data_IF_329726943966
#
_entry.id   IF_329726943966
#
_cell.length_a   1.000
_cell.length_b   1.000
_cell.length_c   1.000
_cell.angle_alpha   90.00
_cell.angle_beta   90.00
_cell.angle_gamma   90.00
#
_symmetry.space_group_name_H-M   'P 1'
#
loop_
_entity.id
_entity.type
_entity.pdbx_description
1 polymer ?
#
# COMPACT_ATOMS: atom_id res chain seq x y z
N UNK A 1 -8.94 -3.92 16.25
CA UNK A 1 -8.54 -4.27 14.85
C UNK A 1 -8.17 -3.46 13.97
N UNK A 2 -6.86 -3.85 12.82
CA UNK A 2 -6.04 -2.44 12.17
C UNK A 2 -6.53 -3.09 10.98
N UNK A 3 -6.67 -2.20 9.87
CA UNK A 3 -6.50 -2.55 8.34
C UNK A 3 -5.28 -1.87 7.67
N UNK A 4 -4.37 -2.36 6.80
CA UNK A 4 -3.98 -1.87 6.25
C UNK A 4 -3.93 -1.85 4.81
N UNK A 5 -4.10 -0.21 4.26
CA UNK A 5 -3.71 0.39 3.00
C UNK A 5 -2.69 0.53 2.44
N UNK A 6 -2.71 -0.03 1.26
CA UNK A 6 -0.96 0.47 0.32
C UNK A 6 -0.94 2.03 -0.48
N UNK A 7 0.01 2.38 -0.58
CA UNK A 7 -0.02 3.68 -0.49
C UNK A 7 0.53 3.22 -2.57
N UNK A 8 -0.53 2.69 -2.85
CA UNK A 8 -0.03 2.23 -4.60
C UNK A 8 -1.90 2.98 -5.67
N UNK A 9 -1.50 2.70 -6.95
CA UNK A 9 -2.40 3.13 -7.99
C UNK A 9 -3.11 4.44 -7.44
N UNK A 10 -4.37 4.27 -6.94
CA UNK A 10 -5.12 4.90 -6.89
C UNK A 10 -5.23 5.46 -5.22
N UNK A 11 -4.77 4.90 -4.58
CA UNK A 11 -4.37 5.38 -2.92
C UNK A 11 -4.99 7.15 -2.85
N UNK A 12 -4.49 8.15 -3.34
CA UNK A 12 -4.64 9.59 -3.32
C UNK A 12 -6.64 9.72 -3.49
N UNK A 13 -6.67 9.18 -4.60
CA UNK A 13 -8.29 9.29 -5.01
C UNK A 13 -9.09 9.09 -4.26
N UNK A 14 -8.68 7.73 -4.06
CA UNK A 14 -9.73 6.58 -2.66
C UNK A 14 -9.53 6.42 -1.06
N UNK A 15 -8.34 7.17 -0.95
CA UNK A 15 -8.23 7.04 0.71
C UNK A 15 -9.03 7.83 1.46
N UNK A 16 -9.29 8.90 1.27
CA UNK A 16 -10.06 9.22 2.19
C UNK A 16 -11.40 8.39 2.12
N UNK A 17 -12.19 7.99 1.50
CA UNK A 17 -13.09 7.31 1.06
C UNK A 17 -13.12 5.99 2.01
N UNK A 18 -11.77 5.78 1.90
CA UNK A 18 -11.97 3.74 2.04
C UNK A 18 -11.71 4.24 3.77
N UNK A 19 -10.57 5.17 4.28
CA UNK A 19 -10.53 5.89 5.44
C UNK A 19 -11.60 5.73 6.85
N UNK A 20 -12.56 6.74 5.93
CA UNK A 20 -14.33 6.94 6.69
C UNK A 20 -14.70 5.90 6.51
N UNK A 21 -14.98 4.88 5.51
CA UNK A 21 -15.61 3.90 5.63
C UNK A 21 -15.40 2.83 6.88
N UNK A 22 -13.77 2.51 6.96
CA UNK A 22 -13.36 1.42 7.98
C UNK A 22 -13.46 1.91 9.54
N UNK A 23 -12.82 3.50 9.57
CA UNK A 23 -13.12 3.90 10.68
C UNK A 23 -14.43 4.36 11.59
N UNK A 24 -15.31 4.13 10.41
CA UNK A 24 -16.81 4.24 11.09
C UNK A 24 -17.12 2.67 11.40
N UNK A 25 -16.23 1.69 10.77
CA UNK A 25 -16.64 0.28 11.45
C UNK A 25 -15.92 0.11 12.52
N UNK A 26 -15.12 0.87 13.40
CA UNK A 26 -14.28 0.65 14.55
C UNK A 26 -13.28 0.11 14.17
N UNK A 27 -12.42 0.39 13.03
CA UNK A 27 -11.43 -0.24 12.92
C UNK A 27 -10.61 1.07 12.86
N UNK A 28 -9.21 0.95 13.20
CA UNK A 28 -7.56 1.41 12.95
C UNK A 28 -7.32 1.07 11.25
N UNK A 29 -7.43 2.67 10.76
CA UNK A 29 -6.91 2.44 9.14
C UNK A 29 -4.81 2.74 9.23
N UNK A 30 -4.37 2.17 8.94
CA UNK A 30 -2.80 2.19 8.60
C UNK A 30 -2.96 1.93 7.22
N UNK A 31 -1.99 3.65 6.87
CA UNK A 31 -1.59 3.77 4.80
C UNK A 31 0.09 2.90 5.06
N UNK A 32 0.26 2.46 4.33
CA UNK A 32 2.06 2.00 4.15
C UNK A 32 2.30 3.24 4.85
N UNK A 33 4.04 2.66 4.29
CA UNK A 33 4.66 4.02 4.31
C UNK A 33 5.21 4.85 2.96
N UNK A 34 5.39 6.10 2.80
CA UNK A 34 5.31 6.97 1.80
C UNK A 34 6.30 6.06 0.68
N UNK A 35 6.53 6.02 -0.24
CA UNK A 35 7.47 4.82 -1.44
C UNK A 35 8.88 5.89 -1.21
N UNK A 36 10.05 5.05 -0.61
CA UNK A 36 10.85 4.59 -0.40
C UNK A 36 12.12 4.16 -0.95
N UNK A 37 13.25 3.92 -1.06
CA UNK A 37 13.93 2.92 -1.57
C UNK A 37 14.22 2.02 -0.79
N UNK A 38 14.07 1.42 0.29
CA UNK A 38 13.23 0.14 0.79
C UNK A 38 12.13 -0.97 -0.11
N UNK A 39 11.13 0.12 0.15
CA UNK A 39 9.89 -0.18 -0.86
C UNK A 39 10.52 -0.77 -2.00
N UNK A 40 11.04 0.35 -2.71
CA UNK A 40 11.21 0.31 -4.17
C UNK A 40 11.95 -0.95 -4.23
N UNK A 41 13.27 -1.48 -3.89
CA UNK A 41 13.79 -2.60 -4.00
C UNK A 41 13.35 -4.09 -3.02
N UNK A 42 12.62 -3.82 -2.34
CA UNK A 42 11.79 -5.34 -1.81
C UNK A 42 10.59 -5.24 -2.74
N UNK A 43 9.96 -4.51 -3.74
CA UNK A 43 9.27 -4.22 -4.91
C UNK A 43 9.80 -5.09 -5.94
N UNK A 44 11.04 -4.37 -6.21
CA UNK A 44 11.71 -5.11 -7.59
C UNK A 44 12.11 -6.94 -7.49
N UNK A 45 12.74 -6.90 -5.73
CA UNK A 45 13.05 -8.33 -5.59
C UNK A 45 12.12 -9.31 -5.42
N UNK A 46 11.04 -9.10 -5.18
CA UNK A 46 9.13 -9.78 -5.03
C UNK A 46 8.49 -9.68 -5.82
N UNK A 47 8.59 -8.90 -7.11
CA UNK A 47 7.48 -8.82 -8.17
C UNK A 47 8.15 -10.14 -9.20
N UNK A 48 7.22 -10.27 -10.05
CA UNK A 48 7.61 -10.81 -11.36
C UNK A 48 8.21 -9.32 -12.10
N UNK A 49 9.17 -9.99 -12.95
CA UNK A 49 10.18 -9.26 -13.59
C UNK A 49 9.39 -8.44 -14.77
N UNK A 50 8.79 -9.07 -15.57
CA UNK A 50 7.93 -8.19 -16.74
C UNK A 50 6.55 -7.02 -16.47
N UNK A 51 6.54 -7.26 -14.84
CA UNK A 51 5.68 -5.91 -14.76
C UNK A 51 6.33 -4.48 -14.41
N UNK A 52 5.92 -3.55 -14.76
CA UNK A 52 5.77 -1.83 -14.92
C UNK A 52 5.77 -1.35 -13.47
N UNK A 53 6.69 -0.95 -13.01
CA UNK A 53 7.64 0.01 -11.58
C UNK A 53 6.24 0.04 -10.66
N UNK A 54 4.96 0.81 -11.35
CA UNK A 54 3.54 0.99 -10.32
C UNK A 54 3.11 -0.20 -10.05
N UNK A 55 3.25 -1.25 -10.98
CA UNK A 55 2.65 -2.94 -10.01
C UNK A 55 3.61 -3.65 -9.48
N UNK A 56 4.83 -3.31 -9.87
CA UNK A 56 5.97 -3.99 -8.72
C UNK A 56 5.77 -2.80 -7.11
N UNK A 57 5.72 -1.89 -7.62
CA UNK A 57 5.08 -1.29 -5.96
C UNK A 57 4.45 -2.08 -4.75
N UNK A 58 3.20 -1.97 -5.64
CA UNK A 58 2.22 -3.09 -4.60
C UNK A 58 2.66 -4.22 -3.66
N UNK A 59 3.49 -4.48 -4.43
CA UNK A 59 4.44 -5.95 -3.46
C UNK A 59 5.26 -5.45 -2.15
N UNK A 60 5.95 -4.24 -2.85
CA UNK A 60 6.57 -3.61 -1.60
C UNK A 60 5.73 -3.06 -0.70
N UNK A 61 4.51 -2.09 -0.85
CA UNK A 61 3.90 -1.47 0.41
C UNK A 61 2.51 -2.93 0.53
N UNK A 62 2.39 -3.44 0.36
CA UNK A 62 1.81 -4.88 1.05
C UNK A 62 2.85 -5.75 1.76
N UNK A 63 3.89 -5.40 1.75
CA UNK A 63 4.70 -6.14 2.87
C UNK A 63 5.12 -5.07 3.67
N UNK A 64 5.61 -3.85 3.43
CA UNK A 64 5.53 -2.22 4.57
C UNK A 64 4.35 -2.98 5.44
N UNK A 65 3.55 -3.08 5.10
CA UNK A 65 2.13 -3.64 6.26
C UNK A 65 2.46 -4.89 7.29
N UNK A 66 3.17 -5.72 7.00
CA UNK A 66 3.39 -6.73 7.75
C UNK A 66 3.95 -6.67 8.82
#
# INVERSE_FOLDING_TARGET
MKIGIPRVLLFYRYYPMWKAFFENLGLEVVPSSITNKEIVDTSVETSVSEACLPIKLVYGHVLDLK
#
